data_IF_210894408401
#
_entry.id   IF_210894408401
#
_cell.length_a   1.000
_cell.length_b   1.000
_cell.length_c   1.000
_cell.angle_alpha   90.00
_cell.angle_beta   90.00
_cell.angle_gamma   90.00
#
_symmetry.space_group_name_H-M   'P 1'
#
loop_
_entity.id
_entity.type
_entity.pdbx_description
1 polymer ?
#
# COMPACT_ATOMS: atom_id res chain seq x y z
N UNK A 1 27.41 15.22 27.02
CA UNK A 1 26.33 15.45 26.66
C UNK A 1 26.03 15.97 25.17
N UNK A 2 25.01 15.17 24.46
CA UNK A 2 24.91 15.30 22.89
C UNK A 2 24.30 16.84 22.97
N UNK A 3 25.06 17.85 21.95
CA UNK A 3 24.46 18.73 21.72
C UNK A 3 24.06 18.89 20.28
N UNK A 4 22.89 19.64 20.54
CA UNK A 4 21.70 19.54 18.87
C UNK A 4 22.14 20.73 18.28
N UNK A 5 22.15 20.68 17.05
CA UNK A 5 22.44 22.45 16.51
C UNK A 5 21.46 22.23 15.16
N UNK A 6 20.73 23.73 15.18
CA UNK A 6 19.32 23.72 14.32
C UNK A 6 20.06 23.49 13.06
N UNK A 7 19.19 23.37 12.06
CA UNK A 7 19.43 23.04 10.85
C UNK A 7 18.51 24.16 9.88
N UNK A 8 18.98 24.88 9.15
CA UNK A 8 18.18 26.19 8.19
C UNK A 8 16.71 24.88 7.60
N UNK A 9 15.66 25.14 7.83
CA UNK A 9 14.74 24.09 7.51
C UNK A 9 14.26 24.73 6.09
N UNK A 10 14.63 26.00 5.30
CA UNK A 10 14.26 25.77 3.99
C UNK A 10 15.33 25.58 2.90
N UNK A 11 16.56 25.34 3.62
CA UNK A 11 17.78 24.55 3.04
C UNK A 11 18.02 23.09 3.18
N UNK A 12 17.22 22.22 4.39
CA UNK A 12 17.60 21.01 4.69
C UNK A 12 16.51 20.41 4.82
N UNK A 13 15.36 20.96 4.68
CA UNK A 13 14.19 19.76 4.97
C UNK A 13 14.59 18.38 4.51
N UNK A 14 14.45 18.59 3.39
CA UNK A 14 14.20 17.39 2.35
C UNK A 14 15.34 16.46 2.37
N UNK A 15 16.68 16.87 3.24
CA UNK A 15 17.80 16.25 3.17
C UNK A 15 17.50 15.41 4.03
N UNK A 16 16.66 15.72 4.99
CA UNK A 16 16.45 14.92 6.64
C UNK A 16 15.60 13.84 5.96
N UNK A 17 14.89 13.27 4.42
CA UNK A 17 14.33 12.48 4.26
C UNK A 17 15.10 11.01 4.45
N UNK A 18 16.45 11.00 4.17
CA UNK A 18 17.44 9.84 4.63
C UNK A 18 16.95 9.03 5.90
N UNK A 19 16.58 9.51 6.72
CA UNK A 19 15.94 9.44 8.67
C UNK A 19 14.36 8.68 8.33
N UNK A 20 13.81 9.28 7.26
CA UNK A 20 12.41 8.82 7.37
C UNK A 20 11.75 8.26 5.51
N UNK A 21 12.62 7.72 5.08
CA UNK A 21 12.60 7.21 3.40
C UNK A 21 11.39 7.01 3.19
N UNK A 22 11.50 7.36 2.00
CA UNK A 22 9.94 7.53 0.77
C UNK A 22 10.29 6.82 -0.49
N UNK A 23 9.86 5.78 -0.87
CA UNK A 23 9.40 5.50 -1.95
C UNK A 23 9.78 5.91 -2.84
N UNK A 24 10.52 6.12 -3.64
CA UNK A 24 10.14 6.40 -5.67
C UNK A 24 9.61 5.32 -6.02
N UNK A 25 8.18 6.16 -6.72
CA UNK A 25 7.45 5.49 -7.49
C UNK A 25 7.20 5.65 -8.89
N UNK A 26 6.49 4.97 -9.96
CA UNK A 26 5.65 5.98 -10.97
C UNK A 26 4.75 5.79 -11.08
N UNK A 27 3.79 6.91 -11.05
CA UNK A 27 2.59 7.33 -11.43
C UNK A 27 1.78 6.98 -13.11
N UNK A 28 1.58 6.32 -13.36
CA UNK A 28 0.53 5.89 -14.73
C UNK A 28 -0.55 6.22 -14.69
N UNK A 29 -0.62 7.21 -15.63
CA UNK A 29 -2.34 8.18 -15.94
C UNK A 29 -2.52 7.99 -17.41
N UNK A 30 -3.53 8.24 -18.10
CA UNK A 30 -3.54 8.69 -18.93
C UNK A 30 -4.22 9.91 -19.75
N UNK A 31 -3.40 10.65 -20.52
CA UNK A 31 -3.98 11.71 -21.18
C UNK A 31 -5.19 11.75 -21.55
N UNK A 32 -5.76 13.28 -21.79
CA UNK A 32 -7.44 13.13 -22.62
C UNK A 32 -7.56 12.58 -23.97
N UNK A 33 -6.42 12.12 -24.53
CA UNK A 33 -6.29 11.16 -26.01
C UNK A 33 -6.17 9.90 -25.40
N UNK A 34 -6.34 9.82 -24.32
CA UNK A 34 -6.07 8.30 -23.94
C UNK A 34 -4.58 7.56 -24.35
N UNK A 35 -3.07 8.35 -23.85
CA UNK A 35 -2.17 7.84 -24.04
C UNK A 35 -1.56 7.82 -23.07
N UNK A 36 -0.56 6.86 -22.61
CA UNK A 36 0.15 6.56 -21.44
C UNK A 36 0.90 7.82 -21.00
N UNK A 37 0.47 7.96 -19.78
CA UNK A 37 0.77 9.05 -18.76
C UNK A 37 2.44 8.53 -17.76
N UNK A 38 3.37 8.72 -17.36
CA UNK A 38 3.97 8.51 -16.14
C UNK A 38 5.13 10.18 -14.97
N UNK A 39 4.84 9.61 -14.36
CA UNK A 39 5.58 10.73 -13.44
C UNK A 39 6.33 10.03 -12.19
N UNK A 40 7.64 10.37 -11.98
CA UNK A 40 7.92 9.99 -10.86
C UNK A 40 7.26 10.92 -9.29
N UNK A 41 7.24 10.10 -8.07
CA UNK A 41 6.53 10.91 -7.12
C UNK A 41 7.40 10.09 -5.54
N UNK A 42 7.65 10.73 -4.84
CA UNK A 42 7.88 10.06 -3.88
C UNK A 42 6.82 10.34 -2.59
N UNK A 43 6.32 11.57 -2.68
CA UNK A 43 5.02 11.39 -1.46
C UNK A 43 3.88 10.61 -1.78
N UNK A 44 3.96 9.55 -2.02
CA UNK A 44 2.88 8.58 -1.85
C UNK A 44 3.07 7.52 -0.62
N UNK A 45 2.11 6.97 0.26
CA UNK A 45 2.29 6.18 1.36
C UNK A 45 0.81 5.88 1.72
N UNK A 46 0.50 4.35 2.34
CA UNK A 46 -0.56 4.53 2.61
C UNK A 46 -1.23 4.79 3.63
N UNK A 47 -3.17 5.10 3.11
CA UNK A 47 -3.68 5.61 4.06
C UNK A 47 -4.75 4.90 5.10
N UNK A 48 -4.54 5.20 6.11
CA UNK A 48 -5.79 4.28 6.75
C UNK A 48 -7.31 5.38 6.72
N UNK A 49 -8.09 4.47 6.28
CA UNK A 49 -9.28 4.75 6.15
C UNK A 49 -10.55 3.81 7.09
N UNK A 50 -10.65 4.74 8.31
CA UNK A 50 -11.69 3.61 9.31
C UNK A 50 -12.97 4.00 8.57
N UNK A 51 -13.24 2.85 8.83
CA UNK A 51 -14.40 2.06 8.72
C UNK A 51 -15.11 1.64 6.80
N UNK A 52 -14.17 2.17 6.55
CA UNK A 52 -14.54 1.50 4.77
C UNK A 52 -14.04 0.22 4.85
N UNK A 53 -14.32 -0.08 3.43
CA UNK A 53 -14.52 -1.79 2.82
C UNK A 53 -13.06 -2.16 1.88
N UNK A 54 -12.13 -0.99 2.06
CA UNK A 54 -11.05 -0.66 1.25
C UNK A 54 -9.95 -0.18 1.44
N UNK A 55 -8.86 -0.47 0.59
CA UNK A 55 -7.72 0.17 1.37
C UNK A 55 -7.25 1.08 0.50
N UNK A 56 -6.80 2.46 0.72
CA UNK A 56 -6.37 3.39 0.32
C UNK A 56 -5.02 3.72 0.04
N UNK A 57 -4.18 4.33 -0.59
CA UNK A 57 -2.55 5.39 -0.66
C UNK A 57 -3.08 6.58 -1.03
N UNK A 58 -2.23 7.55 -0.65
CA UNK A 58 -2.32 9.10 -0.28
C UNK A 58 -1.47 9.04 -1.59
N UNK A 59 -1.28 9.96 -2.35
CA UNK A 59 -0.58 10.79 -3.54
C UNK A 59 -0.45 12.63 -3.50
N UNK A 60 0.36 12.74 -3.01
CA UNK A 60 0.81 14.46 -2.70
C UNK A 60 1.30 14.79 -4.21
N UNK A 61 0.77 15.67 -4.46
CA UNK A 61 1.56 16.23 -5.79
C UNK A 61 1.16 18.15 -6.15
N UNK A 62 1.64 18.39 -7.35
CA UNK A 62 1.75 19.61 -7.70
C UNK A 62 0.10 19.73 -8.53
N UNK A 63 -0.62 20.23 -8.17
CA UNK A 63 -2.07 20.40 -8.86
C UNK A 63 -1.94 20.97 -10.57
N UNK A 64 -0.80 21.68 -10.58
CA UNK A 64 -0.61 21.67 -11.94
C UNK A 64 0.26 20.26 -12.82
N UNK A 65 0.75 19.41 -12.46
CA UNK A 65 1.19 18.25 -12.76
C UNK A 65 0.50 17.47 -13.76
N UNK A 66 1.63 17.27 -14.90
CA UNK A 66 0.13 16.09 -15.74
C UNK A 66 -0.64 14.91 -15.09
N UNK A 67 0.29 14.46 -13.62
CA UNK A 67 -0.57 13.36 -13.06
C UNK A 67 -1.65 13.91 -12.34
N UNK A 68 -1.40 15.01 -11.63
CA UNK A 68 -2.59 15.52 -11.19
C UNK A 68 -3.75 15.76 -12.39
N UNK A 69 -3.96 16.51 -13.03
CA UNK A 69 -4.56 16.87 -14.06
C UNK A 69 -5.57 15.50 -14.73
N UNK A 70 -4.61 14.63 -14.68
CA UNK A 70 -5.22 12.91 -15.35
C UNK A 70 -6.20 12.76 -14.67
N UNK A 71 -5.33 12.50 -13.18
CA UNK A 71 -6.08 11.93 -11.86
C UNK A 71 -7.67 12.34 -11.77
N UNK A 72 -7.71 14.16 -12.08
CA UNK A 72 -8.89 14.73 -11.93
C UNK A 72 -9.75 14.69 -12.56
N UNK A 73 -9.69 13.93 -14.22
CA UNK A 73 -10.13 14.09 -15.14
C UNK A 73 -10.74 12.09 -14.98
N UNK A 74 -9.74 11.96 -15.15
CA UNK A 74 -9.51 10.32 -14.91
C UNK A 74 -10.65 9.54 -14.27
N UNK A 75 -10.27 9.72 -12.92
CA UNK A 75 -10.31 9.23 -11.46
C UNK A 75 -9.80 8.27 -11.52
N UNK A 76 -8.18 7.52 -12.17
CA UNK A 76 -7.32 6.13 -12.41
C UNK A 76 -6.12 7.04 -12.34
N UNK A 77 -5.29 6.16 -11.74
CA UNK A 77 -3.76 5.95 -12.06
C UNK A 77 -3.23 4.05 -11.40
N UNK A 78 -1.78 4.44 -11.62
CA UNK A 78 -1.20 2.75 -11.34
C UNK A 78 0.12 3.97 -10.41
N UNK A 79 -0.04 2.69 -9.36
CA UNK A 79 1.67 2.94 -8.74
C UNK A 79 2.51 1.73 -9.22
N UNK A 80 3.67 2.23 -9.72
CA UNK A 80 4.98 1.23 -10.11
C UNK A 80 5.74 1.56 -8.92
N UNK A 81 5.96 0.20 -8.30
CA UNK A 81 7.58 0.36 -7.81
C UNK A 81 8.57 -0.58 -8.69
N UNK A 82 9.48 0.10 -8.99
CA UNK A 82 10.78 -0.12 -9.58
C UNK A 82 12.01 -0.28 -8.74
N UNK A 83 12.61 -1.08 -9.27
CA UNK A 83 14.09 -1.24 -8.98
C UNK A 83 15.23 0.15 -8.27
N UNK A 84 15.64 -0.21 -7.34
CA UNK A 84 16.45 0.71 -7.23
C UNK A 84 18.10 0.80 -8.00
N UNK A 85 18.58 0.08 -8.70
CA UNK A 85 19.08 -0.03 -9.83
C UNK A 85 19.87 1.45 -10.90
N UNK A 86 20.67 1.76 -10.74
CA UNK A 86 21.33 3.08 -10.80
C UNK A 86 20.76 3.46 -12.47
N UNK A 87 20.61 2.71 -13.29
CA UNK A 87 19.90 2.45 -15.01
C UNK A 87 18.23 3.18 -14.57
N UNK A 88 17.74 2.36 -14.00
CA UNK A 88 16.42 2.51 -13.28
C UNK A 88 16.08 4.07 -13.05
N UNK A 89 17.12 4.46 -11.47
CA UNK A 89 17.14 5.41 -11.20
C UNK A 89 17.16 6.89 -12.33
N UNK A 90 17.83 6.30 -12.80
CA UNK A 90 18.11 7.01 -13.81
C UNK A 90 16.99 7.81 -14.89
N UNK A 91 16.45 7.17 -15.68
CA UNK A 91 15.59 7.02 -15.97
C UNK A 91 14.06 7.70 -15.15
N UNK A 92 14.15 7.45 -14.33
CA UNK A 92 12.93 8.10 -13.37
C UNK A 92 13.56 9.30 -13.22
N UNK A 93 14.29 10.17 -12.93
CA UNK A 93 14.99 11.18 -12.95
C UNK A 93 14.71 12.00 -14.23
N UNK A 94 14.97 11.48 -15.26
CA UNK A 94 14.77 12.29 -16.10
C UNK A 94 13.29 12.94 -16.75
N UNK A 95 12.80 12.26 -15.82
CA UNK A 95 10.86 12.35 -15.96
C UNK A 95 10.57 13.52 -14.75
N UNK A 96 11.41 13.89 -13.95
CA UNK A 96 11.25 14.28 -12.60
C UNK A 96 11.07 16.14 -13.08
N UNK A 97 11.17 16.57 -14.32
CA UNK A 97 11.91 17.94 -14.74
C UNK A 97 10.34 18.97 -14.56
N UNK A 98 9.78 19.84 -13.96
CA UNK A 98 8.58 20.22 -14.10
C UNK A 98 8.83 21.27 -15.15
N UNK A 99 7.48 21.23 -15.82
CA UNK A 99 6.99 22.18 -17.14
C UNK A 99 6.84 21.42 -18.47
N UNK A 100 7.65 20.14 -18.07
CA UNK A 100 7.15 19.71 -19.58
C UNK A 100 6.19 18.99 -19.80
N UNK A 101 5.83 19.44 -21.00
CA UNK A 101 4.23 18.19 -21.39
C UNK A 101 4.19 17.00 -21.38
N UNK A 102 3.23 16.55 -21.30
CA UNK A 102 3.30 14.06 -20.99
C UNK A 102 4.58 13.82 -22.68
N UNK A 103 3.96 14.43 -24.06
CA UNK A 103 4.81 14.05 -24.90
C UNK A 103 6.34 14.33 -25.02
N UNK A 104 7.03 15.41 -24.29
CA UNK A 104 7.96 15.40 -24.24
C UNK A 104 8.95 14.66 -22.96
N UNK A 105 8.08 14.37 -22.31
CA UNK A 105 8.35 13.63 -20.78
C UNK A 105 8.93 12.16 -21.65
N UNK A 106 7.38 11.81 -22.26
CA UNK A 106 7.86 10.35 -22.98
C UNK A 106 8.52 9.89 -23.83
N UNK A 107 9.14 11.16 -24.10
CA UNK A 107 10.49 10.86 -25.50
C UNK A 107 11.49 9.80 -24.59
N UNK A 108 11.56 10.52 -22.92
CA UNK A 108 12.69 10.19 -22.54
C UNK A 108 12.73 8.73 -21.24
N UNK A 109 11.23 8.31 -21.99
CA UNK A 109 10.39 7.08 -21.22
C UNK A 109 11.23 5.93 -21.74
N UNK A 110 12.34 5.44 -21.15
CA UNK A 110 13.22 4.31 -21.11
C UNK A 110 12.55 2.54 -20.16
N UNK A 111 11.13 2.96 -20.14
CA UNK A 111 10.44 2.03 -19.57
C UNK A 111 9.78 0.78 -20.28
N UNK A 112 8.91 0.18 -20.33
CA UNK A 112 8.24 -0.83 -21.07
C UNK A 112 7.07 -1.00 -20.57
N UNK A 113 5.53 -1.05 -21.19
CA UNK A 113 4.28 -0.78 -20.17
C UNK A 113 3.13 -1.64 -20.94
N UNK A 114 2.32 -2.57 -20.11
CA UNK A 114 1.33 -3.28 -20.61
C UNK A 114 0.06 -2.88 -19.79
N UNK A 115 -0.87 -3.51 -19.89
CA UNK A 115 -2.31 -3.52 -19.53
C UNK A 115 -2.78 -4.57 -18.13
N UNK A 116 -2.34 -3.64 -16.93
CA UNK A 116 -2.51 -3.65 -15.53
C UNK A 116 -4.50 -5.32 -15.33
N UNK A 117 -4.61 -5.74 -14.39
CA UNK A 117 -5.35 -6.75 -13.99
C UNK A 117 -6.73 -5.82 -14.90
N UNK A 118 -7.34 -4.63 -14.25
CA UNK A 118 -8.79 -4.32 -14.87
C UNK A 118 -8.77 -3.99 -15.84
N UNK A 119 -8.02 -3.72 -16.83
CA UNK A 119 -7.99 -3.36 -17.97
C UNK A 119 -8.13 -5.15 -18.65
N UNK A 120 -7.14 -5.90 -18.21
CA UNK A 120 -7.26 -7.65 -18.65
C UNK A 120 -8.79 -8.47 -18.47
N UNK A 121 -9.01 -7.19 -17.00
CA UNK A 121 -10.42 -7.87 -16.10
C UNK A 121 -11.80 -7.00 -17.22
N UNK A 122 -11.87 -6.07 -17.96
CA UNK A 122 -13.01 -5.64 -18.60
C UNK A 122 -11.81 -4.55 -19.84
N UNK A 123 -12.45 -6.10 -21.03
CA UNK A 123 -11.40 -5.28 -22.24
C UNK A 123 -12.53 -4.59 -23.13
N UNK A 124 -13.48 -4.62 -22.59
CA UNK A 124 -14.26 -3.55 -23.86
C UNK A 124 -14.00 -2.17 -23.29
N UNK A 125 -13.65 -1.95 -22.01
CA UNK A 125 -13.15 -0.49 -21.07
C UNK A 125 -11.59 -0.78 -21.50
N UNK A 126 -10.90 -1.14 -22.20
CA UNK A 126 -9.38 -1.70 -21.92
C UNK A 126 -8.24 0.06 -21.27
N UNK A 127 -9.02 0.68 -22.75
CA UNK A 127 -8.36 1.87 -23.13
C UNK A 127 -8.56 2.97 -21.93
N UNK A 128 -9.54 3.05 -21.29
CA UNK A 128 -10.03 3.57 -19.89
C UNK A 128 -9.09 3.43 -18.64
N UNK A 129 -8.17 2.48 -18.71
CA UNK A 129 -7.40 1.97 -17.70
C UNK A 129 -6.20 2.23 -17.69
N UNK A 130 -5.02 2.59 -16.38
CA UNK A 130 -3.55 3.36 -17.24
C UNK A 130 -2.92 2.33 -17.07
N UNK A 131 -1.74 2.24 -17.82
CA UNK A 131 -0.56 0.85 -17.95
C UNK A 131 0.12 0.70 -16.86
N UNK A 132 0.18 -0.31 -16.73
CA UNK A 132 1.33 -0.47 -15.88
C UNK A 132 2.71 -1.22 -16.20
N UNK A 133 3.85 -0.68 -15.33
CA UNK A 133 5.08 -0.61 -16.32
C UNK A 133 5.81 -2.35 -15.76
N UNK A 134 5.77 -2.40 -17.06
CA UNK A 134 6.58 -4.03 -17.12
C UNK A 134 7.58 -4.43 -16.16
N UNK A 135 8.62 -3.39 -15.87
CA UNK A 135 10.16 -3.94 -15.36
C UNK A 135 9.49 -3.57 -13.39
N UNK A 136 8.50 -3.09 -13.13
CA UNK A 136 8.17 -3.08 -11.96
C UNK A 136 8.20 -3.98 -11.41
N UNK A 137 8.57 -4.51 -9.95
CA UNK A 137 8.47 -5.46 -9.30
C UNK A 137 7.07 -5.39 -8.69
N UNK A 138 6.59 -4.62 -8.51
CA UNK A 138 5.02 -4.34 -7.49
C UNK A 138 4.32 -3.07 -9.11
N UNK A 139 3.08 -3.54 -8.40
CA UNK A 139 2.29 -2.32 -9.15
C UNK A 139 0.56 -2.43 -8.67
N UNK A 140 0.15 -1.12 -8.38
CA UNK A 140 -1.01 -0.65 -7.79
C UNK A 140 -2.06 0.24 -8.59
N UNK A 141 -3.05 -0.93 -9.04
CA UNK A 141 -3.89 -0.36 -10.02
C UNK A 141 -5.00 0.52 -8.67
N UNK A 142 -5.94 1.48 -8.91
CA UNK A 142 -6.15 3.05 -8.11
C UNK A 142 -7.34 3.54 -8.48
N UNK A 143 -8.41 3.67 -8.07
CA UNK A 143 -9.07 4.39 -8.08
C UNK A 143 -9.44 6.04 -7.52
N UNK A 144 -9.08 6.84 -7.58
CA UNK A 144 -9.56 8.44 -6.87
C UNK A 144 -11.01 8.39 -6.40
N UNK A 145 -11.11 7.96 -5.48
CA UNK A 145 -12.36 8.20 -4.34
C UNK A 145 -12.91 10.03 -3.84
N UNK A 146 -13.63 10.55 -4.62
CA UNK A 146 -13.96 11.71 -4.96
C UNK A 146 -13.98 12.35 -3.16
N UNK A 147 -15.25 11.18 -2.69
CA UNK A 147 -15.58 11.27 -1.50
C UNK A 147 -15.43 10.42 -0.42
N UNK A 148 -15.46 11.27 0.47
CA UNK A 148 -15.28 10.09 1.92
C UNK A 148 -16.37 9.60 2.75
N UNK A 149 -17.33 9.78 2.05
CA UNK A 149 -18.65 9.54 2.89
C UNK A 149 -18.91 8.14 3.56
N UNK A 150 -19.41 7.87 4.50
CA UNK A 150 -19.41 6.79 5.46
C UNK A 150 -18.37 6.06 6.09
N UNK A 151 -17.23 7.18 6.50
CA UNK A 151 -15.98 7.03 6.80
C UNK A 151 -16.53 6.69 8.59
N UNK A 152 -15.86 6.48 9.53
CA UNK A 152 -16.69 5.94 10.53
C UNK A 152 -16.22 7.47 11.77
N UNK A 153 -15.00 8.52 10.75
CA UNK A 153 -14.44 9.70 11.18
C UNK A 153 -15.43 10.73 11.00
N UNK A 154 -16.65 10.56 9.84
CA UNK A 154 -17.35 11.04 9.28
C UNK A 154 -18.73 11.53 10.13
N UNK A 155 -18.46 10.37 10.80
CA UNK A 155 -19.89 10.35 12.08
C UNK A 155 -20.46 11.97 12.40
N UNK A 156 -21.67 12.41 12.68
CA UNK A 156 -21.82 13.61 13.26
C UNK A 156 -21.22 13.38 15.11
N UNK A 157 -20.77 14.52 15.09
CA UNK A 157 -20.02 14.51 16.44
C UNK A 157 -18.87 13.96 16.81
N UNK A 158 -17.92 13.11 15.79
CA UNK A 158 -16.80 12.85 16.14
C UNK A 158 -15.65 13.98 16.06
N UNK A 159 -16.72 14.71 15.00
CA UNK A 159 -15.42 15.92 14.56
C UNK A 159 -15.51 17.23 14.82
N UNK A 160 -16.75 17.25 16.26
CA UNK A 160 -17.12 18.40 16.68
C UNK A 160 -16.45 19.03 17.23
N UNK A 161 -16.45 20.47 16.85
CA UNK A 161 -14.86 21.29 17.47
C UNK A 161 -13.76 21.09 16.87
N UNK A 162 -13.42 20.61 16.05
CA UNK A 162 -12.38 20.85 15.08
C UNK A 162 -12.86 22.24 13.44
N UNK A 163 -11.95 22.70 13.55
CA UNK A 163 -12.31 23.86 12.67
C UNK A 163 -11.91 23.20 10.86
N UNK A 164 -13.09 23.34 10.40
CA UNK A 164 -12.85 22.68 8.94
C UNK A 164 -13.35 21.36 8.91
N UNK A 165 -14.08 20.76 7.87
CA UNK A 165 -14.24 19.52 7.30
C UNK A 165 -12.93 18.66 7.06
N UNK A 166 -12.61 17.61 7.58
CA UNK A 166 -11.14 17.01 7.57
C UNK A 166 -11.21 16.16 5.97
N UNK A 167 -12.50 16.21 5.25
CA UNK A 167 -12.37 15.37 3.69
C UNK A 167 -12.12 16.49 3.14
N UNK A 168 -12.26 17.98 3.25
CA UNK A 168 -11.58 19.24 1.99
C UNK A 168 -10.18 18.47 1.79
N UNK A 169 -9.32 17.52 2.37
CA UNK A 169 -7.81 17.64 1.78
C UNK A 169 -7.69 16.86 0.57
N UNK A 170 -8.73 16.30 -0.02
CA UNK A 170 -9.02 15.13 -0.95
C UNK A 170 -9.43 15.94 -2.53
N UNK A 171 -8.57 16.09 -3.62
CA UNK A 171 -8.21 16.62 -4.87
C UNK A 171 -7.68 17.94 -4.78
N UNK A 172 -7.67 19.30 -5.12
CA UNK A 172 -7.23 20.26 -5.35
C UNK A 172 -7.13 20.90 -3.80
N UNK A 173 -6.28 21.02 -3.20
CA UNK A 173 -6.10 21.49 -1.64
C UNK A 173 -5.83 22.77 -1.36
N UNK A 174 -4.99 23.72 -2.64
CA UNK A 174 -4.31 24.60 -2.32
C UNK A 174 -4.20 25.20 -4.01
N UNK A 175 -4.02 26.77 -4.11
CA UNK A 175 -3.53 27.57 -5.55
C UNK A 175 -2.27 26.13 -5.92
N UNK A 176 -1.31 25.90 -5.37
CA UNK A 176 -0.33 24.46 -5.92
C UNK A 176 -0.71 23.45 -5.45
N UNK A 177 -1.01 22.82 -4.66
CA UNK A 177 -1.35 21.38 -4.26
C UNK A 177 -2.51 20.30 -4.70
N UNK A 178 -2.10 19.05 -4.55
CA UNK A 178 -3.53 18.15 -4.93
C UNK A 178 -3.47 17.11 -3.88
N UNK A 179 -3.85 16.75 -3.08
CA UNK A 179 -3.58 15.29 -2.79
C UNK A 179 -5.41 14.52 -3.05
N UNK A 180 -4.49 12.90 -3.34
CA UNK A 180 -5.46 12.28 -3.33
C UNK A 180 -5.41 10.86 -2.75
N UNK A 181 -6.85 10.80 -1.99
CA UNK A 181 -6.97 8.95 -1.85
C UNK A 181 -7.29 8.13 -2.74
N UNK A 182 -6.53 7.26 -3.01
CA UNK A 182 -6.25 6.60 -4.24
C UNK A 182 -7.01 4.60 -3.82
N UNK A 183 -8.27 4.41 -3.39
CA UNK A 183 -8.48 3.23 -3.53
C UNK A 183 -7.87 2.38 -3.80
N UNK A 184 -7.00 1.23 -3.82
CA UNK A 184 -6.64 0.35 -3.95
C UNK A 184 -7.72 -0.85 -4.52
N UNK A 185 -7.61 -0.82 -5.92
CA UNK A 185 -8.31 -1.96 -6.51
C UNK A 185 -7.76 -2.98 -6.59
N UNK A 186 -6.40 -3.07 -7.23
CA UNK A 186 -5.78 -4.31 -7.08
C UNK A 186 -3.98 -3.91 -6.92
N UNK A 187 -3.14 -5.16 -6.78
CA UNK A 187 -1.97 -5.28 -6.17
C UNK A 187 -1.72 -6.16 -7.16
N UNK A 188 -0.77 -6.00 -8.09
CA UNK A 188 -0.24 -6.82 -9.10
C UNK A 188 1.79 -6.77 -8.39
N UNK A 189 2.20 -8.13 -8.06
CA UNK A 189 3.39 -8.41 -7.87
C UNK A 189 4.09 -9.43 -8.64
N UNK A 190 5.55 -9.44 -8.97
CA UNK A 190 6.40 -10.59 -9.73
C UNK A 190 6.52 -11.54 -8.83
N UNK A 191 5.96 -12.89 -9.72
CA UNK A 191 5.79 -14.18 -9.41
C UNK A 191 7.00 -14.25 -8.18
N UNK A 192 8.12 -13.98 -8.08
CA UNK A 192 9.19 -13.99 -7.27
C UNK A 192 8.91 -13.48 -6.18
N UNK A 193 8.47 -12.25 -5.70
CA UNK A 193 8.33 -11.42 -4.73
C UNK A 193 6.69 -12.05 -3.81
N UNK A 194 5.73 -12.65 -5.14
CA UNK A 194 4.14 -12.84 -5.05
C UNK A 194 4.64 -13.94 -3.84
N UNK A 195 5.33 -14.87 -4.20
CA UNK A 195 5.91 -16.12 -3.48
C UNK A 195 6.16 -15.84 -2.25
N UNK A 196 7.25 -14.77 -2.19
CA UNK A 196 8.03 -14.27 -0.98
C UNK A 196 7.12 -14.14 0.62
N UNK A 197 6.09 -13.09 -0.51
CA UNK A 197 5.20 -12.43 0.67
C UNK A 197 4.02 -13.42 1.26
N UNK A 198 3.98 -14.35 0.21
CA UNK A 198 2.39 -15.59 0.88
C UNK A 198 3.16 -16.53 1.42
N UNK A 199 4.31 -16.81 1.65
CA UNK A 199 5.37 -17.93 2.40
C UNK A 199 6.50 -17.37 3.29
N UNK A 200 6.22 -15.83 3.64
CA UNK A 200 6.78 -14.94 4.69
C UNK A 200 8.13 -14.48 3.88
N UNK A 201 8.03 -13.33 4.26
CA UNK A 201 9.45 -12.97 3.60
C UNK A 201 10.34 -13.09 4.17
N UNK A 202 11.42 -13.30 3.31
CA UNK A 202 12.75 -13.52 3.88
C UNK A 202 13.77 -12.41 3.84
N UNK A 203 14.92 -12.71 4.00
CA UNK A 203 15.93 -11.02 3.78
C UNK A 203 16.50 -11.56 1.98
N UNK A 204 16.39 -12.16 1.38
CA UNK A 204 16.98 -12.40 -0.25
C UNK A 204 15.68 -12.31 -1.25
N UNK A 205 14.60 -12.29 -0.20
CA UNK A 205 13.43 -12.22 -1.23
C UNK A 205 12.97 -11.11 -1.22
N UNK A 206 13.29 -9.80 -0.53
CA UNK A 206 12.54 -8.53 -0.40
C UNK A 206 13.31 -7.52 -1.84
N UNK A 207 12.22 -7.16 -2.05
CA UNK A 207 12.68 -6.39 -3.25
C UNK A 207 13.20 -5.02 -2.86
N UNK A 208 14.33 -4.39 -3.66
CA UNK A 208 15.31 -3.55 -3.79
C UNK A 208 14.10 -2.25 -4.02
N UNK A 209 13.94 -1.38 -3.25
CA UNK A 209 13.21 -0.28 -3.74
C UNK A 209 14.20 1.24 -3.27
N UNK A 210 13.66 1.76 -4.62
CA UNK A 210 14.55 3.37 -4.57
C UNK A 210 13.95 4.13 -3.78
N UNK A 211 15.25 4.86 -2.78
CA UNK A 211 14.46 5.88 -1.82
C UNK A 211 14.75 7.26 -1.87
N UNK A 212 13.72 8.48 -2.40
CA UNK A 212 14.02 9.80 -2.40
C UNK A 212 14.95 10.08 -1.49
N UNK A 213 16.17 10.28 -1.73
CA UNK A 213 16.97 11.47 -0.97
C UNK A 213 16.51 13.06 -0.96
N UNK A 214 15.40 13.68 -1.54
CA UNK A 214 14.32 15.10 -1.48
C UNK A 214 15.35 15.61 -1.97
N UNK A 215 16.92 15.55 -1.75
CA UNK A 215 17.78 16.89 -2.30
C UNK A 215 18.14 17.16 -3.42
N UNK A 216 17.84 18.32 -4.26
CA UNK A 216 18.34 18.63 -5.71
C UNK A 216 18.40 20.15 -5.77
N UNK A 217 19.09 20.51 -6.85
CA UNK A 217 19.30 21.81 -6.97
C UNK A 217 18.81 22.25 -8.52
N UNK A 218 19.43 23.09 -9.29
CA UNK A 218 19.09 23.64 -11.03
C UNK A 218 19.93 22.41 -11.62
N UNK A 219 21.08 21.62 -10.81
CA UNK A 219 22.18 20.80 -11.73
C UNK A 219 21.93 19.29 -11.51
N UNK A 220 21.55 19.17 -10.46
CA UNK A 220 22.07 17.97 -9.56
C UNK A 220 20.54 17.22 -8.53
N UNK A 221 20.65 16.04 -9.01
CA UNK A 221 19.28 15.44 -8.59
C UNK A 221 19.89 14.13 -7.38
N UNK A 222 19.71 14.28 -6.30
CA UNK A 222 20.31 12.75 -5.01
C UNK A 222 19.32 12.08 -4.72
N UNK A 223 19.84 10.85 -4.46
CA UNK A 223 19.12 9.95 -4.06
C UNK A 223 19.60 8.80 -3.56
N UNK A 224 19.30 8.27 -2.27
CA UNK A 224 19.73 7.12 -1.87
C UNK A 224 19.78 5.77 -2.77
N UNK A 225 20.39 4.86 -2.39
CA UNK A 225 20.48 4.03 -2.49
C UNK A 225 20.67 2.62 -1.45
N UNK A 226 19.47 2.53 -1.36
CA UNK A 226 19.22 1.26 -0.28
C UNK A 226 19.73 -0.19 -0.53
N UNK A 227 20.60 -0.41 0.45
CA UNK A 227 21.28 -1.52 0.79
C UNK A 227 19.91 -2.34 0.81
N UNK A 228 19.87 -3.69 0.93
CA UNK A 228 18.53 -4.76 0.64
C UNK A 228 18.09 -4.59 1.84
N UNK A 229 16.93 -4.69 2.04
CA UNK A 229 16.45 -4.74 3.97
C UNK A 229 16.29 -5.94 4.11
N UNK A 230 16.80 -6.07 5.22
CA UNK A 230 17.00 -7.36 6.30
C UNK A 230 15.61 -7.17 7.57
N UNK A 231 14.49 -8.12 7.01
CA UNK A 231 13.50 -8.37 8.39
C UNK A 231 14.27 -8.61 9.18
N UNK A 232 14.04 -8.44 10.43
CA UNK A 232 14.38 -8.86 11.45
C UNK A 232 13.05 -9.13 12.21
N UNK A 233 13.36 -10.24 12.51
CA UNK A 233 12.16 -11.22 13.44
C UNK A 233 12.10 -10.74 14.70
N UNK A 234 11.34 -9.55 15.35
CA UNK A 234 11.30 -9.76 16.66
C UNK A 234 9.95 -10.52 17.21
N UNK A 235 10.43 -11.55 18.26
CA UNK A 235 9.55 -12.47 18.59
C UNK A 235 8.55 -12.23 19.78
N UNK A 236 7.55 -11.91 19.90
CA UNK A 236 6.42 -11.55 20.44
C UNK A 236 6.47 -13.05 22.17
N UNK A 237 6.64 -12.86 23.06
CA UNK A 237 7.17 -13.66 24.32
C UNK A 237 5.96 -14.22 24.75
N UNK A 238 4.46 -13.21 24.56
CA UNK A 238 3.13 -13.49 25.11
C UNK A 238 2.06 -13.31 23.92
N UNK A 239 1.21 -14.18 23.99
CA UNK A 239 -0.29 -13.58 22.66
C UNK A 239 -0.97 -13.57 23.10
N UNK A 240 -0.94 -11.66 22.61
CA UNK A 240 -1.98 -11.39 23.53
C UNK A 240 -3.62 -11.44 22.84
N UNK A 241 -4.76 -11.58 23.66
CA UNK A 241 -6.19 -11.40 22.62
C UNK A 241 -5.98 -10.61 21.63
N UNK A 242 -5.89 -9.07 21.55
CA UNK A 242 -5.67 -8.72 20.03
C UNK A 242 -4.79 -9.40 19.11
N UNK A 243 -3.68 -9.68 19.23
CA UNK A 243 -2.82 -10.71 18.02
C UNK A 243 -3.39 -11.55 17.84
N UNK A 244 -4.09 -12.52 18.57
CA UNK A 244 -4.52 -13.87 17.90
C UNK A 244 -6.37 -13.37 17.17
N UNK A 245 -6.63 -11.65 17.58
CA UNK A 245 -8.04 -11.56 16.80
C UNK A 245 -7.51 -11.09 15.58
N UNK A 246 -6.44 -10.24 15.66
CA UNK A 246 -5.73 -9.38 14.58
C UNK A 246 -5.28 -11.29 13.30
N UNK A 247 -4.70 -12.19 13.91
CA UNK A 247 -4.75 -13.04 12.95
C UNK A 247 -5.49 -14.19 12.62
N UNK A 248 -6.65 -14.34 13.26
CA UNK A 248 -7.81 -14.66 12.84
C UNK A 248 -8.95 -14.04 12.32
N UNK A 249 -8.75 -12.87 12.16
CA UNK A 249 -9.99 -11.97 11.35
C UNK A 249 -9.17 -11.94 9.78
N UNK A 250 -8.15 -12.46 9.85
CA UNK A 250 -7.24 -12.63 8.50
C UNK A 250 -6.90 -14.08 7.83
N UNK A 251 -7.54 -14.96 8.15
CA UNK A 251 -7.44 -16.13 8.32
C UNK A 251 -8.28 -16.80 7.02
N UNK A 252 -9.80 -16.29 7.06
CA UNK A 252 -10.98 -16.35 6.47
C UNK A 252 -11.97 -15.37 6.63
N UNK A 253 -12.35 -14.85 5.23
CA UNK A 253 -13.36 -13.74 4.89
C UNK A 253 -14.70 -13.77 5.99
N UNK A 254 -14.76 -15.07 5.81
CA UNK A 254 -16.40 -15.29 5.94
C UNK A 254 -16.44 -16.01 7.50
N UNK A 255 -15.52 -16.69 7.88
CA UNK A 255 -15.55 -17.37 9.20
C UNK A 255 -14.62 -16.58 10.28
N UNK A 256 -15.83 -16.08 11.25
CA UNK A 256 -15.18 -15.18 12.37
C UNK A 256 -15.08 -15.68 13.88
N UNK A 257 -14.97 -15.43 14.15
CA UNK A 257 -14.54 -16.03 16.04
C UNK A 257 -14.98 -15.03 17.40
N UNK A 258 -15.53 -15.36 18.00
CA UNK A 258 -16.19 -14.60 19.22
C UNK A 258 -14.60 -14.24 20.32
N UNK A 259 -14.54 -13.26 21.13
CA UNK A 259 -13.61 -12.89 22.12
C UNK A 259 -13.17 -14.57 23.00
N UNK A 260 -14.24 -15.04 23.28
CA UNK A 260 -13.71 -15.78 24.44
C UNK A 260 -13.57 -17.21 23.50
N UNK A 261 -13.99 -17.54 22.31
CA UNK A 261 -13.32 -18.81 21.32
C UNK A 261 -11.95 -18.09 21.29
N UNK A 262 -11.20 -17.16 20.94
CA UNK A 262 -10.05 -16.87 20.93
C UNK A 262 -9.11 -16.67 21.78
N UNK A 263 -9.75 -16.28 23.19
CA UNK A 263 -8.79 -16.66 24.43
C UNK A 263 -8.48 -18.17 24.69
N UNK A 264 -9.24 -19.13 24.12
CA UNK A 264 -8.85 -20.27 23.85
C UNK A 264 -7.40 -20.58 23.07
N UNK A 265 -6.94 -20.09 22.39
CA UNK A 265 -5.73 -19.82 21.51
C UNK A 265 -4.68 -19.02 21.94
N UNK A 266 -5.42 -18.51 23.13
CA UNK A 266 -3.67 -17.35 23.74
C UNK A 266 -2.80 -18.70 24.41
N UNK A 267 -3.17 -19.64 24.41
CA UNK A 267 -1.94 -20.54 24.98
C UNK A 267 -1.13 -21.94 23.69
N UNK A 268 -1.88 -21.37 23.01
CA UNK A 268 -1.41 -21.81 21.81
C UNK A 268 -0.12 -21.37 21.46
N UNK A 269 1.06 -22.19 20.73
CA UNK A 269 2.54 -21.25 20.82
C UNK A 269 2.07 -20.61 19.55
N UNK A 270 2.73 -19.65 19.35
CA UNK A 270 2.26 -18.21 18.46
C UNK A 270 2.80 -19.10 17.10
N UNK A 271 3.78 -19.69 16.97
CA UNK A 271 4.18 -20.82 15.81
C UNK A 271 3.27 -21.65 15.04
N UNK A 272 2.30 -22.51 16.10
CA UNK A 272 1.05 -23.20 15.73
C UNK A 272 -0.12 -22.51 15.27
N UNK A 273 0.05 -21.39 15.87
CA UNK A 273 -1.31 -20.65 15.71
C UNK A 273 -2.38 -20.44 14.79
N UNK A 274 -1.50 -20.19 13.18
CA UNK A 274 -1.94 -20.25 12.13
C UNK A 274 -2.68 -21.50 11.49
N UNK A 275 -2.02 -22.34 12.27
CA UNK A 275 -2.40 -23.83 11.95
C UNK A 275 -3.53 -24.14 12.18
N UNK A 276 -3.79 -23.96 13.53
CA UNK A 276 -4.77 -23.98 14.84
C UNK A 276 -6.23 -23.20 14.18
N UNK A 277 -5.55 -21.98 14.20
CA UNK A 277 -7.10 -20.87 13.54
C UNK A 277 -7.56 -21.44 11.88
N UNK A 278 -6.52 -21.97 11.15
CA UNK A 278 -6.84 -22.94 9.65
C UNK A 278 -7.69 -24.38 10.06
N UNK A 279 -7.26 -25.12 10.75
CA UNK A 279 -8.01 -26.54 11.52
C UNK A 279 -9.33 -25.60 11.87
N UNK A 280 -9.51 -24.94 12.53
CA UNK A 280 -10.77 -24.27 13.49
C UNK A 280 -11.47 -23.91 12.29
N UNK A 281 -11.25 -23.07 11.25
CA UNK A 281 -11.93 -22.46 9.85
C UNK A 281 -12.54 -23.84 8.89
N UNK A 282 -11.34 -24.54 9.11
CA UNK A 282 -12.15 -25.96 7.89
C UNK A 282 -13.03 -26.64 8.88
N UNK A 283 -13.08 -26.97 10.52
CA UNK A 283 -14.32 -27.69 10.78
C UNK A 283 -15.64 -26.63 11.07
N UNK A 284 -15.45 -25.10 10.82
CA UNK A 284 -16.42 -24.14 10.48
C UNK A 284 -17.16 -24.43 9.39
N UNK A 285 -16.06 -24.58 8.10
CA UNK A 285 -16.55 -24.71 6.71
C UNK A 285 -17.41 -26.08 6.50
N UNK A 286 -17.22 -27.52 7.24
CA UNK A 286 -17.50 -28.56 7.13
C UNK A 286 -19.16 -28.45 7.85
N UNK A 287 -18.87 -27.80 9.30
CA UNK A 287 -20.36 -27.59 10.24
C UNK A 287 -21.39 -26.40 9.44
N UNK A 288 -21.28 -26.18 8.27
CA UNK A 288 -22.17 -24.53 8.13
C UNK A 288 -21.92 -23.34 9.06
N UNK A 289 -20.72 -23.43 10.24
CA UNK A 289 -20.92 -22.17 11.06
C UNK A 289 -20.10 -20.93 10.17
N UNK A 290 -20.54 -19.87 10.49
CA UNK A 290 -19.87 -18.39 9.96
C UNK A 290 -19.43 -17.90 11.34
N UNK A 291 -19.56 -18.10 12.51
CA UNK A 291 -19.34 -17.62 13.76
C UNK A 291 -18.95 -18.64 15.22
N UNK A 292 -17.41 -18.67 15.11
CA UNK A 292 -17.15 -19.81 16.08
C UNK A 292 -16.64 -19.29 17.74
N UNK A 293 -17.81 -20.21 18.15
CA UNK A 293 -18.23 -19.96 20.00
C UNK A 293 -17.04 -20.55 20.01
N UNK A 294 -16.84 -20.04 22.06
CA UNK A 294 -16.42 -20.98 22.89
C UNK A 294 -16.32 -22.46 23.09
N UNK A 295 -18.05 -22.97 22.83
CA UNK A 295 -18.78 -24.31 22.49
C UNK A 295 -18.21 -24.86 21.76
N UNK A 296 -18.13 -23.89 20.19
CA UNK A 296 -17.25 -24.76 19.16
C UNK A 296 -16.01 -25.36 19.10
N UNK A 297 -14.90 -24.40 20.09
CA UNK A 297 -13.48 -24.38 20.66
C UNK A 297 -13.81 -25.52 21.31
N UNK A 298 -14.42 -26.03 22.19
CA UNK A 298 -14.59 -27.58 22.98
C UNK A 298 -15.01 -28.64 22.09
N UNK A 299 -15.82 -28.50 21.11
CA UNK A 299 -15.97 -29.92 20.46
C UNK A 299 -14.79 -29.88 19.57
N UNK A 300 -14.29 -28.69 18.84
CA UNK A 300 -13.10 -28.97 18.23
C UNK A 300 -11.69 -29.54 18.33
N UNK A 301 -11.66 -29.17 19.79
CA UNK A 301 -10.44 -29.91 21.11
C UNK A 301 -10.62 -31.03 21.33
N UNK A 302 -11.97 -31.87 21.36
CA UNK A 302 -12.57 -32.95 21.89
C UNK A 302 -12.40 -33.97 20.62
N UNK A 303 -12.41 -33.31 19.29
CA UNK A 303 -12.53 -34.16 18.28
C UNK A 303 -10.45 -34.52 17.59
N UNK A 304 -9.79 -33.44 17.98
CA UNK A 304 -8.69 -33.49 17.88
C UNK A 304 -8.06 -34.72 18.89
N UNK A 305 -8.50 -34.49 20.31
CA UNK A 305 -8.01 -35.43 21.08
C UNK A 305 -8.26 -36.41 20.66
N UNK A 306 -9.23 -37.02 20.42
CA UNK A 306 -9.69 -38.45 19.74
C UNK A 306 -9.09 -39.19 18.48
N UNK A 307 -8.78 -37.93 18.19
CA UNK A 307 -7.70 -38.22 16.91
C UNK A 307 -6.08 -38.38 16.79
N UNK A 308 -5.79 -38.27 18.12
CA UNK A 308 -4.21 -37.86 18.57
C UNK A 308 -4.46 -39.53 19.59
N UNK A 309 -5.18 -40.00 19.95
CA UNK A 309 -5.46 -41.48 20.31
C UNK A 309 -5.78 -42.92 19.65
N UNK A 310 -5.80 -42.17 18.59
CA UNK A 310 -5.80 -43.63 17.38
C UNK A 310 -4.21 -43.77 16.55
#
# INVERSE_FOLDING_TARGET
MSSFKDLRIVDNFYQTSLFFPMPTVLIGTLTEDGKPSFGPYSLVQPYYVAGKDYYAMLLNCRNSSNTAQNILRSGKCTINFVTDEKSTFKSLVKLSWPGDTTDEKMKHFDFTYEDGLMAKEDPKNAAKYPKVITEAFQAIECTWMRELDGAQDDKPGILDGYPGPFHNFNGIISPYGAMFILRVDKILMKEKYYNAIINGVTAKDFPPAPVDYGYRDSKNFWYHRHKRMVPELLPMRQSSLQSVRYAADRIDDKVKFTDDALKRLLNVPRIFLPTALKGCVKWAKENNVTLITEEHMKIINDKRSKEKSK
#
